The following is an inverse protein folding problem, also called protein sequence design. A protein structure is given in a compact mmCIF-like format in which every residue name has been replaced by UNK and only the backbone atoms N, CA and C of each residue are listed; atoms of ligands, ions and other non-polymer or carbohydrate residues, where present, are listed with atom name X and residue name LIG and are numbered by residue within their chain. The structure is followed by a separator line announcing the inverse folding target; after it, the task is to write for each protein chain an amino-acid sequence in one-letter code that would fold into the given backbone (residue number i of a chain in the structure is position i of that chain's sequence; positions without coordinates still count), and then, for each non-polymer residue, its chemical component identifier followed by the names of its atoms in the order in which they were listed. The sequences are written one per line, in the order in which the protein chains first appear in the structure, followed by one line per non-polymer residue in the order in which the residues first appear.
data_IF_315960465749
#
_entry.id   IF_315960465749
#
_cell.length_a   1.000
_cell.length_b   1.000
_cell.length_c   1.000
_cell.angle_alpha   90.00
_cell.angle_beta   90.00
_cell.angle_gamma   90.00
#
_symmetry.space_group_name_H-M   'P 1'
#
loop_
_entity.id
_entity.type
_entity.pdbx_description
1 polymer ?
#
# COMPACT_ATOMS: atom_id res chain seq x y z
N UNK A 1 -9.68 25.13 14.88
CA UNK A 1 -9.32 23.77 14.09
C UNK A 1 -10.79 23.28 14.43
N UNK A 2 -10.98 22.43 13.49
CA UNK A 2 -12.16 21.58 13.02
C UNK A 2 -10.90 19.75 12.81
N UNK A 3 -10.73 19.08 13.80
CA UNK A 3 -10.49 17.82 13.21
C UNK A 3 -11.62 17.27 13.44
N UNK A 4 -12.07 17.18 12.42
CA UNK A 4 -13.32 16.11 12.08
C UNK A 4 -13.07 14.31 11.80
N UNK A 5 -12.82 14.23 13.27
CA UNK A 5 -11.98 12.53 13.12
C UNK A 5 -12.79 11.66 12.14
N UNK A 6 -14.18 12.01 11.71
CA UNK A 6 -15.34 11.17 11.08
C UNK A 6 -14.74 11.06 9.11
N UNK A 7 -13.82 12.27 8.95
CA UNK A 7 -13.23 12.03 7.54
C UNK A 7 -11.92 11.19 7.56
N UNK A 8 -11.49 10.96 8.52
CA UNK A 8 -10.31 9.94 8.37
C UNK A 8 -10.98 8.40 7.93
N UNK A 9 -12.30 7.69 7.71
CA UNK A 9 -12.85 6.99 7.82
C UNK A 9 -12.72 6.52 6.14
N UNK A 10 -12.28 7.65 5.24
CA UNK A 10 -12.31 6.89 4.12
C UNK A 10 -11.33 5.91 3.39
N UNK A 11 -11.64 5.40 3.41
CA UNK A 11 -11.13 3.35 2.72
C UNK A 11 -10.38 3.97 1.38
N UNK A 12 -9.12 4.18 2.05
CA UNK A 12 -8.37 4.29 0.62
C UNK A 12 -7.93 2.66 0.31
N UNK A 13 -8.79 1.91 -0.54
CA UNK A 13 -8.25 1.09 -1.92
C UNK A 13 -7.75 -0.28 -0.93
N UNK A 14 -7.81 -0.96 0.15
CA UNK A 14 -7.10 -1.28 1.25
C UNK A 14 -7.22 -3.07 0.71
N UNK A 15 -6.02 -3.36 0.73
CA UNK A 15 -5.77 -4.71 0.12
C UNK A 15 -5.93 -5.45 1.33
N UNK A 16 -6.80 -5.09 2.54
CA UNK A 16 -6.98 -6.36 3.67
C UNK A 16 -8.98 -6.13 3.34
N UNK A 17 -8.88 -7.56 2.88
CA UNK A 17 -10.08 -8.42 2.91
C UNK A 17 -11.54 -8.16 3.91
N UNK A 18 -11.81 -7.47 3.84
CA UNK A 18 -13.58 -7.52 4.20
C UNK A 18 -13.58 -7.55 5.88
N UNK A 19 -12.28 -7.11 6.64
CA UNK A 19 -12.46 -7.41 8.16
C UNK A 19 -11.64 -6.19 8.85
N UNK A 20 -10.88 -5.08 8.09
CA UNK A 20 -9.98 -3.79 7.80
C UNK A 20 -10.21 -3.01 7.27
N UNK A 21 -11.02 -2.96 6.33
CA UNK A 21 -11.10 -2.26 5.69
C UNK A 21 -12.45 -0.71 5.63
N UNK A 22 -12.60 -0.65 7.16
CA UNK A 22 -13.65 0.80 7.43
C UNK A 22 -12.28 1.68 7.61
N UNK A 23 -11.38 1.96 7.50
CA UNK A 23 -10.58 2.82 7.74
C UNK A 23 -9.90 2.97 9.21
N UNK A 24 -10.19 2.33 9.99
CA UNK A 24 -10.67 2.46 11.66
C UNK A 24 -8.59 1.84 11.77
N UNK A 25 -8.02 0.99 11.40
CA UNK A 25 -6.52 1.29 11.04
C UNK A 25 -6.09 2.41 11.42
N UNK A 26 -6.32 3.14 10.48
CA UNK A 26 -5.88 5.00 10.17
C UNK A 26 -6.19 5.83 11.53
N UNK A 27 -7.29 5.82 12.03
CA UNK A 27 -7.58 6.25 13.33
C UNK A 27 -7.03 5.82 14.37
N UNK A 28 -6.35 4.26 14.56
CA UNK A 28 -6.09 3.73 15.54
C UNK A 28 -4.29 4.67 15.42
N UNK A 29 -3.97 3.97 14.86
CA UNK A 29 -2.63 4.85 14.40
C UNK A 29 -2.34 6.28 14.26
N UNK A 30 -3.22 7.26 14.50
CA UNK A 30 -3.88 8.41 14.60
C UNK A 30 -3.42 9.14 15.75
N UNK A 31 -4.23 8.02 16.67
CA UNK A 31 -4.63 7.77 18.23
C UNK A 31 -3.18 7.67 19.00
N UNK A 32 -2.49 6.33 18.73
CA UNK A 32 -0.80 6.66 18.99
C UNK A 32 0.02 8.16 18.58
N UNK A 33 -0.51 8.20 17.30
CA UNK A 33 0.05 9.57 17.02
C UNK A 33 0.63 10.45 18.13
N UNK A 34 -0.88 10.50 18.42
CA UNK A 34 -1.74 11.57 19.58
C UNK A 34 -1.43 11.03 20.80
N UNK A 35 -0.08 10.40 21.33
CA UNK A 35 -0.35 9.78 22.59
C UNK A 35 -1.15 9.39 23.52
N UNK A 36 -1.88 8.19 22.71
CA UNK A 36 -2.40 6.97 22.77
C UNK A 36 -1.56 5.88 23.35
N UNK A 37 -2.07 5.21 24.11
CA UNK A 37 -1.58 4.12 24.00
C UNK A 37 -2.55 2.80 23.73
N UNK A 38 -2.12 1.53 23.68
CA UNK A 38 -2.94 0.52 23.82
C UNK A 38 -4.14 0.34 25.43
N UNK A 39 -5.72 0.23 24.99
CA UNK A 39 -6.11 0.21 26.43
C UNK A 39 -5.87 -0.91 27.04
N UNK A 40 -4.72 -2.35 27.05
CA UNK A 40 -4.55 -3.37 27.75
C UNK A 40 -3.36 -2.97 28.43
N UNK A 41 -2.62 -2.02 27.84
CA UNK A 41 -1.25 -1.78 28.66
C UNK A 41 -0.13 -2.55 28.18
N UNK A 42 -0.25 -2.39 26.43
CA UNK A 42 1.08 -3.45 25.84
C UNK A 42 1.61 -4.93 26.41
N UNK A 43 0.71 -5.37 27.64
CA UNK A 43 1.12 -6.51 28.57
C UNK A 43 0.01 -7.41 28.78
N UNK A 44 0.20 -8.65 29.22
CA UNK A 44 -0.88 -9.51 29.31
C UNK A 44 -0.74 -9.62 31.23
N UNK A 45 -1.77 -8.97 31.74
CA UNK A 45 -2.02 -8.97 33.01
C UNK A 45 -2.90 -7.81 33.46
N UNK A 46 -2.82 -7.15 34.63
CA UNK A 46 -3.90 -6.26 35.29
C UNK A 46 -2.85 -5.31 35.65
N UNK A 47 -1.27 -4.99 35.06
CA UNK A 47 -0.75 -3.97 35.40
C UNK A 47 -0.06 -2.94 34.74
N UNK A 48 -0.59 -3.01 33.32
CA UNK A 48 -0.39 -2.42 32.37
C UNK A 48 -1.36 -1.17 32.59
N UNK A 49 -0.58 -0.01 32.11
CA UNK A 49 -1.44 1.27 32.20
C UNK A 49 -1.31 1.88 30.68
N UNK A 50 -2.45 2.36 30.18
CA UNK A 50 -2.63 2.56 28.89
C UNK A 50 -2.55 4.46 28.91
N UNK A 51 -2.39 5.45 30.34
CA UNK A 51 -1.86 6.03 30.47
C UNK A 51 -0.67 7.08 31.06
N UNK A 52 0.28 5.95 31.23
CA UNK A 52 2.02 6.12 30.86
C UNK A 52 2.19 7.26 30.42
N UNK A 53 3.16 7.98 31.10
CA UNK A 53 3.91 8.94 30.36
C UNK A 53 4.93 8.33 30.18
N UNK A 54 5.47 8.14 29.00
CA UNK A 54 6.52 8.26 28.05
C UNK A 54 7.97 9.42 28.95
N UNK A 55 8.90 8.71 29.57
CA UNK A 55 10.19 9.16 30.04
C UNK A 55 10.86 10.16 28.80
N UNK A 56 10.99 11.40 28.94
CA UNK A 56 11.55 12.26 28.60
C UNK A 56 10.34 13.10 27.75
N UNK A 57 9.01 12.56 27.55
CA UNK A 57 7.80 13.31 26.38
C UNK A 57 6.64 13.06 27.97
N UNK A 58 7.08 14.49 28.72
CA UNK A 58 6.27 14.95 29.86
C UNK A 58 4.91 15.56 29.24
N UNK A 59 3.45 15.30 29.74
CA UNK A 59 2.13 15.73 29.19
C UNK A 59 1.59 16.80 30.39
N UNK A 60 1.64 17.99 29.91
CA UNK A 60 0.94 19.29 30.85
C UNK A 60 -0.33 18.98 31.36
N UNK A 61 -1.44 18.31 30.76
CA UNK A 61 -2.34 18.14 30.88
C UNK A 61 -2.95 16.67 31.92
N UNK A 62 -3.88 17.24 32.78
CA UNK A 62 -4.03 16.16 34.36
C UNK A 62 -5.38 15.70 33.07
N UNK A 63 -4.84 14.04 32.46
CA UNK A 63 -6.18 14.24 31.89
C UNK A 63 -6.23 12.60 33.44
N UNK A 64 -7.54 12.35 33.88
CA UNK A 64 -7.86 11.17 34.52
C UNK A 64 -8.28 9.69 33.94
N UNK A 65 -7.97 8.84 33.68
CA UNK A 65 -8.14 7.45 32.83
C UNK A 65 -9.37 7.08 33.19
N UNK A 66 -9.85 7.25 32.06
CA UNK A 66 -11.51 6.46 32.36
C UNK A 66 -11.41 5.76 31.38
N UNK A 67 -10.57 4.57 30.82
CA UNK A 67 -10.51 3.39 30.19
C UNK A 67 -10.70 2.57 31.42
N UNK A 68 -11.55 1.19 30.98
CA UNK A 68 -11.05 0.54 32.28
C UNK A 68 -9.95 -0.74 32.12
N UNK A 69 -9.26 -1.09 33.05
CA UNK A 69 -8.14 -2.03 32.70
C UNK A 69 -8.55 -3.16 31.99
N UNK A 70 -8.20 -3.83 30.75
CA UNK A 70 -8.20 -4.50 30.41
C UNK A 70 -6.70 -5.46 29.79
N UNK A 71 -6.76 -6.87 30.25
CA UNK A 71 -5.71 -7.85 30.57
C UNK A 71 -4.74 -8.43 29.22
N UNK A 72 -5.14 -7.87 28.33
CA UNK A 72 -4.71 -8.38 26.97
C UNK A 72 -5.65 -7.50 25.90
N UNK A 73 -5.41 -7.64 24.69
CA UNK A 73 -5.73 -6.81 23.34
C UNK A 73 -7.18 -7.86 23.06
N UNK A 74 -7.41 -7.75 22.59
CA UNK A 74 -9.23 -8.21 21.67
C UNK A 74 -8.90 -8.55 20.32
N UNK A 75 -9.45 -9.54 19.92
CA UNK A 75 -10.14 -9.53 18.17
C UNK A 75 -11.30 -10.01 17.75
N UNK A 76 -11.74 -9.44 16.47
CA UNK A 76 -12.86 -10.00 16.06
C UNK A 76 -14.16 -9.25 16.53
N UNK A 77 -15.33 -9.58 16.59
CA UNK A 77 -16.60 -8.56 16.77
C UNK A 77 -17.00 -9.01 18.04
N UNK A 78 -16.87 -8.37 19.32
CA UNK A 78 -17.40 -8.86 20.32
C UNK A 78 -18.82 -8.00 20.20
N UNK A 79 -19.89 -8.45 21.42
CA UNK A 79 -21.43 -8.30 22.09
C UNK A 79 -21.34 -7.97 23.23
N UNK A 80 -22.00 -7.37 23.50
CA UNK A 80 -22.31 -7.49 25.10
C UNK A 80 -21.27 -6.96 26.45
N UNK A 81 -21.36 -7.22 27.14
CA UNK A 81 -20.62 -6.84 28.44
C UNK A 81 -19.24 -7.91 28.53
N UNK A 82 -18.25 -7.61 28.40
CA UNK A 82 -16.85 -8.35 28.02
C UNK A 82 -16.20 -7.91 29.73
N UNK A 83 -16.06 -9.22 30.50
CA UNK A 83 -15.18 -8.70 31.14
C UNK A 83 -13.75 -9.81 31.22
N UNK A 84 -12.62 -9.58 32.22
CA UNK A 84 -11.68 -10.47 32.58
C UNK A 84 -11.34 -9.98 33.70
N UNK A 85 -9.97 -10.44 34.51
CA UNK A 85 -9.39 -10.53 35.66
C UNK A 85 -9.11 -9.01 36.40
N UNK A 86 -9.00 -8.02 35.41
CA UNK A 86 -8.93 -6.59 35.50
C UNK A 86 -10.28 -6.07 35.92
N UNK A 87 -10.82 -5.88 35.15
CA UNK A 87 -12.37 -5.58 35.27
C UNK A 87 -13.56 -6.81 34.98
N UNK A 88 -13.51 -7.12 36.33
CA UNK A 88 -14.34 -8.42 36.87
C UNK A 88 -15.82 -8.29 36.75
N UNK A 89 -16.26 -7.44 36.40
CA UNK A 89 -17.90 -6.93 36.79
C UNK A 89 -18.24 -5.45 35.60
N UNK A 90 -19.58 -5.95 35.64
CA UNK A 90 -20.06 -4.62 34.32
C UNK A 90 -19.96 -3.14 34.59
N UNK A 91 -19.62 -2.25 33.54
CA UNK A 91 -19.40 -2.57 32.28
C UNK A 91 -18.68 -3.19 32.03
N UNK A 92 -17.36 -3.87 32.27
CA UNK A 92 -16.58 -4.65 32.21
C UNK A 92 -15.14 -4.02 30.91
N UNK A 93 -14.49 -4.26 30.15
CA UNK A 93 -13.52 -3.66 30.06
C UNK A 93 -13.75 -3.03 28.22
N UNK A 94 -13.43 -2.05 27.72
CA UNK A 94 -14.01 -1.67 26.55
C UNK A 94 -13.25 -1.86 24.94
N UNK A 95 -13.70 -3.08 24.52
CA UNK A 95 -13.19 -2.95 23.25
C UNK A 95 -13.66 -2.59 22.02
N UNK A 96 -14.65 -2.13 22.24
CA UNK A 96 -14.74 -0.64 20.66
C UNK A 96 -13.87 0.51 21.03
N UNK A 97 -13.29 0.68 21.98
CA UNK A 97 -11.95 1.64 21.72
C UNK A 97 -11.41 1.60 20.58
N UNK A 98 -10.94 2.39 19.78
CA UNK A 98 -10.07 2.59 18.48
C UNK A 98 -8.91 2.46 19.19
N UNK A 99 -8.21 2.04 20.52
CA UNK A 99 -6.85 1.52 20.85
C UNK A 99 -6.70 0.13 21.12
N UNK A 100 -7.99 -0.24 21.00
CA UNK A 100 -7.99 -2.30 21.37
C UNK A 100 -7.86 -2.83 19.77
N UNK A 101 -7.42 -4.18 19.62
CA UNK A 101 -7.46 -4.78 18.04
C UNK A 101 -8.49 -5.21 17.30
N UNK A 102 -9.53 -5.08 17.97
CA UNK A 102 -11.36 -5.70 17.49
C UNK A 102 -11.28 -5.12 15.77
N UNK A 103 -11.97 -6.05 15.17
CA UNK A 103 -12.30 -5.37 13.88
C UNK A 103 -13.02 -4.27 13.70
N UNK A 104 -12.33 -3.81 12.31
CA UNK A 104 -12.93 -2.70 11.71
C UNK A 104 -14.82 -1.77 12.04
N UNK A 105 -15.62 -3.20 11.33
CA UNK A 105 -16.90 -2.87 12.03
C UNK A 105 -17.20 -2.51 13.73
N UNK A 106 -16.31 -2.97 14.58
CA UNK A 106 -16.82 -2.96 15.75
C UNK A 106 -16.41 -1.99 16.62
N UNK A 107 -15.08 -1.38 16.34
CA UNK A 107 -14.54 -0.08 16.60
C UNK A 107 -16.23 1.38 16.88
N UNK A 108 -16.04 1.60 17.71
CA UNK A 108 -17.18 2.90 17.61
C UNK A 108 -16.48 3.97 18.57
N UNK A 109 -15.38 4.30 19.10
CA UNK A 109 -14.93 5.63 20.47
C UNK A 109 -13.52 5.77 20.64
N UNK A 110 -13.53 7.08 21.31
CA UNK A 110 -12.04 7.31 21.96
C UNK A 110 -13.16 7.90 23.40
N UNK A 111 -12.53 7.60 24.50
CA UNK A 111 -12.82 8.40 25.31
C UNK A 111 -12.83 9.76 25.46
N UNK A 112 -13.15 10.50 26.53
CA UNK A 112 -13.24 11.66 27.10
C UNK A 112 -11.55 12.22 27.67
N UNK A 113 -11.27 10.96 28.68
CA UNK A 113 -9.82 11.23 28.90
C UNK A 113 -8.59 10.97 27.87
N UNK A 114 -9.20 10.58 26.38
CA UNK A 114 -7.95 10.16 25.46
C UNK A 114 -8.40 11.18 24.75
N UNK A 115 -9.48 11.84 24.49
CA UNK A 115 -9.53 13.23 23.84
C UNK A 115 -8.58 14.31 24.22
N UNK A 116 -8.19 14.13 26.00
CA UNK A 116 -7.93 14.88 26.46
C UNK A 116 -6.54 15.29 26.75
N UNK A 117 -6.17 13.46 26.06
CA UNK A 117 -4.34 13.32 26.43
C UNK A 117 -3.62 13.67 25.04
N UNK A 118 -4.81 13.65 23.49
CA UNK A 118 -4.84 14.39 22.30
C UNK A 118 -4.50 15.47 22.28
N UNK A 119 -5.04 16.29 22.56
CA UNK A 119 -5.34 17.74 22.44
C UNK A 119 -3.79 18.08 23.98
N UNK A 120 -3.52 17.79 24.58
CA UNK A 120 -2.55 17.99 25.78
C UNK A 120 -1.07 17.47 24.35
N UNK A 121 -1.39 16.44 23.89
CA UNK A 121 -0.05 16.00 22.61
C UNK A 121 0.10 17.48 21.72
N UNK A 122 -1.22 18.01 20.90
CA UNK A 122 -1.12 18.77 20.24
C UNK A 122 -0.86 19.77 20.78
N UNK A 123 -0.89 20.15 22.06
CA UNK A 123 -0.50 21.62 22.80
C UNK A 123 1.06 21.36 23.20
N UNK A 124 1.85 20.57 23.31
CA UNK A 124 3.45 20.34 23.75
C UNK A 124 4.10 20.13 22.64
N UNK A 125 3.74 18.81 21.64
CA UNK A 125 4.33 18.42 20.97
C UNK A 125 4.27 18.77 19.38
N UNK A 126 2.77 19.31 19.14
CA UNK A 126 2.36 18.96 17.91
C UNK A 126 1.89 20.51 17.59
N UNK A 127 2.28 21.85 18.35
CA UNK A 127 1.31 23.01 18.20
C UNK A 127 1.52 23.67 16.77
N UNK A 128 2.20 23.61 15.73
CA UNK A 128 2.26 23.66 14.42
C UNK A 128 1.18 23.05 13.53
N UNK A 129 0.42 22.15 14.43
CA UNK A 129 -0.54 22.01 13.49
C UNK A 129 -1.97 22.98 13.89
N UNK A 130 -2.26 23.67 14.65
CA UNK A 130 -2.99 24.60 15.76
C UNK A 130 -2.79 25.76 14.32
N UNK A 131 -1.60 25.60 13.85
CA UNK A 131 -1.71 27.36 12.98
C UNK A 131 -1.60 26.59 11.76
N UNK A 132 -1.93 25.44 11.50
CA UNK A 132 -1.99 24.91 9.88
C UNK A 132 -3.33 25.45 9.00
N UNK A 133 -2.36 25.66 8.23
CA UNK A 133 -3.95 26.14 7.17
C UNK A 133 -4.33 25.00 6.40
N UNK A 134 -4.65 24.13 6.94
CA UNK A 134 -5.58 22.68 6.61
C UNK A 134 -7.32 23.05 6.83
N UNK A 135 -7.75 24.24 7.28
CA UNK A 135 -9.01 24.37 7.52
C UNK A 135 -9.08 25.59 6.93
N UNK A 136 -8.12 26.62 6.27
CA UNK A 136 -8.50 27.48 5.63
C UNK A 136 -8.74 26.75 3.88
N UNK A 137 -9.56 27.27 3.38
CA UNK A 137 -9.85 26.91 2.26
C UNK A 137 -8.65 27.23 1.19
N UNK A 138 -8.28 26.35 0.23
CA UNK A 138 -7.30 26.54 -0.92
C UNK A 138 -6.96 27.67 -1.78
N UNK A 139 -6.74 29.17 -1.70
CA UNK A 139 -6.85 30.20 -2.27
C UNK A 139 -6.84 30.04 -3.66
N UNK A 140 -7.53 29.79 -4.30
CA UNK A 140 -6.93 29.72 -6.05
C UNK A 140 -5.91 31.04 -6.69
N UNK A 141 -4.99 30.24 -7.10
CA UNK A 141 -3.80 31.36 -7.19
C UNK A 141 -4.10 31.51 -9.36
N UNK A 142 -3.35 32.66 -9.81
CA UNK A 142 -3.78 32.62 -11.24
C UNK A 142 -2.73 31.93 -11.94
N UNK A 143 -3.71 30.75 -12.88
CA UNK A 143 -2.88 29.54 -13.76
C UNK A 143 -2.33 28.76 -12.93
N UNK A 144 -2.94 27.76 -11.64
CA UNK A 144 -2.53 27.17 -11.17
C UNK A 144 -3.29 25.31 -11.87
N UNK A 145 -2.09 24.22 -12.00
CA UNK A 145 -3.08 23.24 -12.01
C UNK A 145 -1.92 22.26 -11.28
N UNK A 146 -2.67 21.49 -10.59
CA UNK A 146 -2.14 20.23 -10.12
C UNK A 146 -2.28 19.15 -10.96
N UNK A 147 -1.23 18.24 -10.95
CA UNK A 147 -1.33 16.95 -11.43
C UNK A 147 -1.47 16.14 -10.14
N UNK A 148 -2.53 15.56 -9.77
CA UNK A 148 -2.74 15.10 -8.94
C UNK A 148 -2.31 13.17 -8.91
N UNK A 149 -2.40 12.44 -10.01
CA UNK A 149 -1.80 11.40 -10.05
C UNK A 149 -1.52 11.10 -11.45
N UNK A 150 -0.93 9.47 -11.29
CA UNK A 150 -0.58 8.79 -12.51
C UNK A 150 -1.69 7.35 -12.66
N UNK A 151 -2.81 7.36 -13.28
CA UNK A 151 -3.51 6.46 -13.54
C UNK A 151 -3.32 5.44 -14.00
N UNK A 152 -2.43 5.52 -15.22
CA UNK A 152 -1.79 4.17 -15.93
C UNK A 152 -0.34 5.04 -16.24
N UNK A 153 1.09 4.56 -15.56
CA UNK A 153 0.85 3.42 -15.01
C UNK A 153 0.43 3.44 -13.31
N UNK A 154 -0.51 2.66 -12.98
CA UNK A 154 -1.13 2.58 -11.65
C UNK A 154 -0.52 3.02 -10.32
N UNK A 155 -0.82 4.28 -9.89
CA UNK A 155 -0.58 4.57 -9.04
C UNK A 155 -1.77 4.74 -7.80
N UNK A 156 -2.45 3.52 -7.41
CA UNK A 156 -3.22 3.24 -6.80
C UNK A 156 -3.24 3.73 -5.46
N UNK A 157 -3.03 4.93 -5.33
CA UNK A 157 -3.20 5.76 -4.12
C UNK A 157 -2.30 5.26 -3.00
N UNK A 158 -1.57 6.23 -2.74
CA UNK A 158 -0.49 6.51 -1.65
C UNK A 158 -0.13 5.06 -0.98
N UNK A 159 0.03 3.74 -2.30
CA UNK A 159 0.80 2.28 -1.30
C UNK A 159 2.38 2.64 -2.04
N UNK A 160 3.25 2.94 -0.64
CA UNK A 160 4.54 2.69 -0.72
C UNK A 160 4.90 1.99 -1.70
N UNK A 161 5.34 2.35 -2.83
CA UNK A 161 6.57 1.71 -4.06
C UNK A 161 5.92 0.63 -4.74
N UNK A 162 4.53 0.19 -4.60
CA UNK A 162 3.86 -0.77 -6.26
C UNK A 162 4.65 -0.45 -7.13
N UNK A 163 5.16 -1.50 -7.70
CA UNK A 163 5.36 -1.66 -9.26
C UNK A 163 4.47 -2.28 -10.16
N UNK A 164 4.12 -1.91 -11.09
CA UNK A 164 2.79 -2.05 -11.80
C UNK A 164 3.82 -3.01 -13.02
N UNK A 165 3.64 -4.01 -13.53
CA UNK A 165 4.84 -4.76 -14.74
C UNK A 165 3.84 -4.66 -15.92
N UNK A 166 4.07 -4.01 -17.15
CA UNK A 166 3.58 -4.14 -18.47
C UNK A 166 4.59 -5.44 -19.55
N UNK A 167 3.34 -6.30 -20.38
CA UNK A 167 3.75 -7.24 -21.15
C UNK A 167 4.05 -6.39 -22.65
N UNK A 168 3.42 -4.78 -22.74
CA UNK A 168 3.61 -4.30 -24.08
C UNK A 168 4.48 -3.37 -24.06
N UNK A 169 5.88 -3.20 -24.86
CA UNK A 169 6.48 -2.26 -24.41
C UNK A 169 6.12 -0.94 -25.29
N UNK A 170 4.67 -0.88 -25.69
CA UNK A 170 4.00 0.62 -25.58
C UNK A 170 3.14 0.57 -24.58
N UNK A 171 3.46 2.24 -23.86
CA UNK A 171 2.69 2.60 -22.66
C UNK A 171 2.39 3.34 -23.47
N UNK A 172 0.67 3.92 -22.46
CA UNK A 172 -1.01 4.72 -22.71
C UNK A 172 -0.54 5.25 -21.36
N UNK A 173 -0.15 6.31 -20.91
CA UNK A 173 -0.29 7.06 -19.61
C UNK A 173 -1.64 7.43 -19.62
N UNK A 174 -1.98 7.69 -18.43
CA UNK A 174 -3.35 8.41 -18.22
C UNK A 174 -3.14 9.41 -17.07
N UNK A 175 -3.25 10.43 -16.66
CA UNK A 175 -3.06 11.41 -15.76
C UNK A 175 -4.26 12.01 -15.22
N UNK A 176 -4.73 12.45 -14.14
CA UNK A 176 -5.43 13.25 -13.63
C UNK A 176 -5.13 14.75 -12.79
N UNK A 177 -5.55 15.58 -13.30
CA UNK A 177 -5.34 16.65 -13.05
C UNK A 177 -6.38 17.76 -12.40
N UNK A 178 -5.97 18.34 -12.18
CA UNK A 178 -7.10 19.37 -11.05
C UNK A 178 -6.57 21.16 -11.39
N UNK A 179 -7.79 21.91 -11.85
CA UNK A 179 -7.77 23.10 -11.94
C UNK A 179 -7.67 23.54 -10.53
N UNK A 180 -6.98 24.41 -10.07
CA UNK A 180 -6.47 24.91 -8.55
C UNK A 180 -6.09 26.48 -9.01
N UNK A 181 -6.69 26.89 -9.99
CA UNK A 181 -6.73 28.29 -10.40
C UNK A 181 -7.70 28.73 -10.53
N UNK A 182 -7.46 30.07 -10.40
CA UNK A 182 -8.83 30.86 -10.39
C UNK A 182 -9.54 31.59 -11.49
N UNK A 183 -9.36 30.48 -12.64
CA UNK A 183 -9.70 31.12 -13.91
C UNK A 183 -9.83 29.32 -14.77
N UNK A 184 -10.98 29.53 -15.42
CA UNK A 184 -10.69 27.95 -16.49
C UNK A 184 -9.40 27.94 -17.45
N UNK A 185 -8.91 26.76 -16.91
CA UNK A 185 -8.06 26.57 -17.53
C UNK A 185 -8.24 25.66 -19.18
N UNK A 186 -7.66 26.69 -20.18
CA UNK A 186 -8.34 26.54 -21.21
C UNK A 186 -6.67 25.17 -22.08
N UNK A 187 -5.81 25.52 -21.71
CA UNK A 187 -4.74 25.17 -22.62
C UNK A 187 -3.43 24.65 -21.88
N UNK A 188 -2.60 23.67 -21.36
CA UNK A 188 -1.41 23.28 -20.88
C UNK A 188 -0.77 22.33 -21.60
N UNK A 189 0.62 22.51 -21.04
CA UNK A 189 1.54 21.48 -21.89
C UNK A 189 2.28 20.66 -20.90
N UNK A 190 2.48 19.31 -21.07
CA UNK A 190 2.98 18.08 -21.03
C UNK A 190 4.28 18.12 -20.87
N UNK A 191 5.12 17.79 -19.95
CA UNK A 191 6.42 17.28 -20.34
C UNK A 191 6.32 15.88 -19.48
N UNK A 192 7.07 14.73 -20.28
CA UNK A 192 6.76 13.33 -19.94
C UNK A 192 8.44 13.05 -19.40
N UNK A 193 8.42 12.41 -19.03
CA UNK A 193 10.19 11.68 -18.69
C UNK A 193 10.04 10.43 -18.01
N UNK A 194 11.24 9.60 -18.53
CA UNK A 194 11.71 8.13 -18.01
C UNK A 194 12.97 8.71 -17.48
N UNK A 195 12.95 8.31 -16.15
CA UNK A 195 14.59 7.95 -15.47
C UNK A 195 15.16 9.79 -15.88
N UNK A 196 14.05 10.43 -15.55
CA UNK A 196 14.72 12.30 -16.45
C UNK A 196 14.60 12.96 -17.12
N UNK A 197 14.51 11.54 -18.45
CA UNK A 197 15.42 11.67 -19.55
C UNK A 197 14.07 12.06 -20.37
N UNK A 198 13.51 13.47 -21.17
CA UNK A 198 12.20 13.61 -21.44
C UNK A 198 12.58 12.71 -23.13
N UNK A 199 11.14 12.04 -22.87
CA UNK A 199 10.68 10.97 -24.16
C UNK A 199 9.73 11.96 -24.91
N UNK A 200 8.93 12.65 -24.32
CA UNK A 200 7.81 13.53 -24.95
C UNK A 200 7.55 14.93 -24.34
N UNK A 201 6.56 15.46 -25.23
CA UNK A 201 6.11 17.24 -25.02
C UNK A 201 4.68 16.82 -25.69
N UNK A 202 3.33 16.82 -24.88
CA UNK A 202 1.93 16.86 -25.46
C UNK A 202 1.29 18.73 -25.06
N UNK A 203 0.86 18.48 -25.99
CA UNK A 203 -0.38 19.99 -25.22
C UNK A 203 -1.61 19.56 -25.28
N UNK A 204 -2.48 20.26 -24.37
CA UNK A 204 -3.76 19.53 -23.88
C UNK A 204 -4.40 20.99 -24.17
N UNK A 205 -5.98 21.09 -24.74
CA UNK A 205 -6.39 21.95 -24.32
C UNK A 205 -8.15 21.38 -24.29
N UNK A 206 -8.93 22.12 -23.63
CA UNK A 206 -9.66 22.28 -23.04
C UNK A 206 -10.36 23.40 -22.15
N UNK A 207 -11.82 22.95 -21.02
CA UNK A 207 -12.34 23.94 -20.71
C UNK A 207 -12.12 23.47 -18.96
N UNK A 208 -11.86 24.02 -18.29
CA UNK A 208 -11.38 23.28 -17.04
C UNK A 208 -12.26 24.07 -15.94
N UNK A 209 -13.12 24.52 -15.22
CA UNK A 209 -13.59 25.60 -14.16
C UNK A 209 -12.93 25.54 -12.89
N UNK A 210 -12.47 26.10 -12.36
CA UNK A 210 -12.19 26.29 -10.89
C UNK A 210 -12.45 25.15 -9.89
N UNK A 211 -11.36 24.26 -9.45
CA UNK A 211 -11.47 23.01 -8.66
C UNK A 211 -12.19 21.66 -9.28
N UNK A 212 -12.46 21.74 -10.83
CA UNK A 212 -12.67 20.92 -11.62
C UNK A 212 -11.62 19.96 -11.86
N UNK A 213 -12.00 18.66 -12.55
CA UNK A 213 -10.47 17.49 -12.96
C UNK A 213 -10.98 17.21 -14.06
N UNK A 214 -10.18 16.67 -14.73
CA UNK A 214 -10.26 15.74 -15.65
C UNK A 214 -8.89 14.61 -16.00
N UNK A 215 -9.70 13.75 -16.43
CA UNK A 215 -8.26 12.41 -17.23
C UNK A 215 -7.72 13.06 -18.44
N UNK A 216 -6.81 12.93 -18.30
CA UNK A 216 -6.10 13.39 -19.89
C UNK A 216 -4.87 12.13 -20.30
N UNK A 217 -5.56 11.37 -21.21
CA UNK A 217 -4.86 10.28 -22.12
C UNK A 217 -3.16 10.90 -22.35
N UNK A 218 -1.85 10.16 -22.02
CA UNK A 218 -0.81 10.84 -22.96
C UNK A 218 -0.39 10.23 -23.98
N UNK A 219 -0.11 10.97 -24.88
CA UNK A 219 0.30 9.61 -26.18
C UNK A 219 1.26 8.72 -26.41
N UNK A 220 1.44 7.60 -26.74
CA UNK A 220 1.83 6.29 -26.34
C UNK A 220 3.52 6.64 -26.80
N UNK A 221 4.17 5.86 -25.87
CA UNK A 221 5.63 5.59 -25.53
C UNK A 221 6.13 4.50 -25.35
N UNK A 222 7.40 4.57 -26.41
CA UNK A 222 8.00 2.86 -25.92
C UNK A 222 9.41 2.95 -25.21
N UNK A 223 9.53 2.91 -24.02
CA UNK A 223 10.31 2.83 -23.17
C UNK A 223 10.92 1.24 -23.06
N UNK A 224 12.32 1.00 -22.64
CA UNK A 224 13.43 0.18 -22.61
C UNK A 224 12.78 -0.71 -21.59
N UNK A 225 13.40 -2.14 -21.86
CA UNK A 225 12.79 -3.30 -20.92
C UNK A 225 13.54 -2.78 -19.63
N UNK A 226 12.87 -3.21 -18.71
CA UNK A 226 13.58 -2.79 -17.49
C UNK A 226 12.68 -2.16 -16.05
N UNK A 227 12.92 -1.85 -15.04
CA UNK A 227 12.94 -1.04 -14.21
C UNK A 227 12.37 0.75 -14.23
N UNK A 228 11.56 1.48 -14.22
CA UNK A 228 11.56 3.00 -14.58
C UNK A 228 10.38 3.81 -13.97
N UNK A 229 11.32 5.16 -13.85
CA UNK A 229 10.37 6.19 -12.93
C UNK A 229 9.81 7.12 -14.35
N UNK A 230 8.37 7.24 -14.29
CA UNK A 230 7.39 8.14 -15.38
C UNK A 230 7.23 9.45 -14.54
N UNK A 231 7.92 10.39 -14.91
CA UNK A 231 7.42 11.80 -14.46
C UNK A 231 6.77 12.67 -15.61
N UNK A 232 5.47 13.05 -14.86
CA UNK A 232 4.37 14.05 -15.67
C UNK A 232 4.50 15.52 -15.31
N UNK A 233 5.19 16.37 -15.60
CA UNK A 233 5.08 17.70 -15.55
C UNK A 233 3.90 18.42 -16.03
N UNK A 234 3.46 19.08 -15.94
CA UNK A 234 2.49 20.09 -16.57
C UNK A 234 3.05 21.85 -16.62
N UNK A 235 2.81 22.36 -17.45
CA UNK A 235 3.19 24.03 -17.26
C UNK A 235 2.56 24.95 -18.66
N UNK A 236 2.74 26.07 -18.49
CA UNK A 236 2.34 27.23 -19.38
C UNK A 236 0.53 26.75 -18.95
N UNK A 237 0.13 26.89 -18.05
CA UNK A 237 -1.56 26.89 -18.04
C UNK A 237 -1.85 27.91 -18.58
N UNK A 238 -2.93 28.18 -19.74
CA UNK A 238 -3.10 29.05 -20.38
C UNK A 238 -1.68 30.38 -20.99
N UNK A 239 -1.19 29.40 -21.10
CA UNK A 239 0.01 30.10 -21.75
C UNK A 239 0.85 31.11 -20.81
N UNK A 240 0.26 30.69 -19.54
CA UNK A 240 0.94 31.14 -18.02
C UNK A 240 2.13 30.95 -17.65
N UNK A 241 2.59 31.32 -16.58
CA UNK A 241 3.34 31.14 -15.88
C UNK A 241 2.44 30.08 -14.53
N UNK A 242 2.74 29.05 -14.18
CA UNK A 242 2.02 28.69 -13.12
C UNK A 242 2.09 29.10 -11.90
N UNK A 243 0.95 29.28 -10.74
CA UNK A 243 1.13 29.97 -9.77
C UNK A 243 1.52 28.92 -8.60
N UNK A 244 1.59 27.57 -8.46
CA UNK A 244 2.46 27.00 -7.33
C UNK A 244 3.66 25.37 -8.60
N UNK A 245 4.28 26.41 -8.42
CA UNK A 245 5.43 24.78 -8.82
C UNK A 245 5.82 23.46 -8.69
N UNK A 246 5.28 23.81 -7.57
CA UNK A 246 5.35 22.20 -6.46
C UNK A 246 4.21 21.30 -6.36
N UNK A 247 3.33 21.65 -7.15
CA UNK A 247 2.12 20.28 -7.44
C UNK A 247 1.62 20.09 -9.06
N UNK A 248 2.77 20.31 -9.74
CA UNK A 248 2.62 21.02 -11.77
C UNK A 248 2.97 19.37 -11.88
N UNK A 249 3.50 18.46 -10.32
CA UNK A 249 3.85 16.86 -11.42
C UNK A 249 3.73 15.70 -10.33
N UNK A 250 3.97 14.64 -11.31
CA UNK A 250 3.38 13.01 -10.59
C UNK A 250 4.09 12.24 -11.12
N UNK A 251 4.72 11.55 -10.46
CA UNK A 251 5.60 10.39 -10.74
C UNK A 251 5.18 9.12 -10.23
N UNK A 252 5.14 8.16 -11.14
CA UNK A 252 4.87 6.53 -10.98
C UNK A 252 6.17 5.69 -11.21
N UNK A 253 6.18 4.60 -10.76
CA UNK A 253 7.24 3.42 -10.82
C UNK A 253 6.33 1.98 -11.84
N UNK A 254 7.34 1.43 -12.72
CA UNK A 254 6.87 0.90 -13.59
C UNK A 254 7.89 -0.42 -14.04
N UNK A 255 7.47 -1.82 -14.59
CA UNK A 255 8.42 -2.21 -14.78
C UNK A 255 7.75 -2.59 -16.26
N UNK A 256 8.73 -2.66 -17.68
CA UNK A 256 8.61 -3.47 -19.12
C UNK A 256 9.07 -4.70 -19.00
N UNK A 257 8.33 -5.70 -18.92
CA UNK A 257 8.70 -7.26 -19.00
C UNK A 257 9.38 -7.53 -19.98
N UNK A 258 10.81 -8.65 -20.44
CA UNK A 258 11.80 -8.36 -21.76
C UNK A 258 10.61 -9.38 -22.57
N UNK A 259 11.03 -9.37 -23.75
CA UNK A 259 10.26 -10.10 -25.04
C UNK A 259 9.65 -11.55 -24.51
N UNK A 260 9.02 -11.83 -25.12
CA UNK A 260 8.42 -13.00 -25.01
C UNK A 260 9.67 -14.06 -25.58
N UNK A 261 9.86 -15.03 -24.84
CA UNK A 261 10.75 -16.46 -25.38
C UNK A 261 9.72 -17.33 -26.63
N UNK A 262 10.21 -17.73 -27.47
CA UNK A 262 9.75 -18.86 -28.41
C UNK A 262 10.00 -20.19 -28.01
N UNK A 263 8.96 -20.90 -27.57
CA UNK A 263 9.18 -22.39 -27.64
C UNK A 263 10.19 -22.73 -28.98
N UNK A 264 11.15 -24.07 -28.47
CA UNK A 264 11.22 -24.98 -27.37
C UNK A 264 11.67 -23.81 -26.32
N UNK A 265 11.87 -23.72 -24.88
CA UNK A 265 12.71 -22.68 -23.91
C UNK A 265 13.65 -23.76 -23.26
N UNK A 266 14.95 -23.62 -23.43
CA UNK A 266 16.05 -24.58 -22.77
C UNK A 266 15.31 -24.47 -20.92
N UNK A 267 15.59 -25.67 -20.45
CA UNK A 267 15.35 -26.43 -19.85
C UNK A 267 16.26 -25.84 -18.56
N UNK A 268 15.56 -24.96 -17.70
CA UNK A 268 16.23 -24.17 -16.29
C UNK A 268 15.97 -25.30 -15.54
N UNK A 269 17.39 -25.15 -15.09
CA UNK A 269 18.39 -26.39 -14.09
C UNK A 269 18.43 -25.19 -12.83
N UNK A 270 18.86 -23.89 -12.98
CA UNK A 270 18.68 -23.22 -11.79
C UNK A 270 20.04 -23.62 -11.12
N UNK A 271 20.89 -24.08 -12.21
CA UNK A 271 22.85 -24.02 -11.76
C UNK A 271 23.45 -23.16 -11.40
N UNK A 272 23.03 -21.70 -12.42
CA UNK A 272 23.15 -20.32 -12.25
C UNK A 272 23.82 -19.99 -10.85
N UNK A 273 24.94 -19.24 -10.83
CA UNK A 273 24.78 -18.57 -9.60
C UNK A 273 23.73 -17.37 -8.96
N UNK A 274 23.50 -16.77 -9.98
CA UNK A 274 22.05 -16.01 -9.47
C UNK A 274 21.15 -16.40 -9.69
N UNK A 275 19.78 -15.88 -8.14
CA UNK A 275 18.64 -16.33 -8.58
C UNK A 275 18.14 -14.94 -7.86
N UNK A 276 16.23 -15.25 -8.67
CA UNK A 276 15.99 -15.93 -9.12
C UNK A 276 16.95 -15.59 -10.51
N UNK A 277 17.00 -16.72 -11.93
CA UNK A 277 17.90 -16.79 -12.90
C UNK A 277 17.06 -14.85 -13.74
N UNK A 278 18.42 -14.74 -14.79
CA UNK A 278 17.98 -13.90 -15.29
C UNK A 278 16.53 -13.56 -15.94
N UNK A 279 15.50 -12.63 -15.92
CA UNK A 279 14.02 -12.02 -16.22
C UNK A 279 13.14 -12.97 -15.57
N UNK A 280 13.45 -14.09 -14.30
CA UNK A 280 12.51 -14.56 -13.29
C UNK A 280 12.69 -13.50 -12.80
N UNK A 281 11.58 -13.27 -11.56
CA UNK A 281 11.13 -12.93 -10.71
C UNK A 281 10.26 -13.57 -9.75
N UNK A 282 10.60 -13.41 -8.15
CA UNK A 282 9.66 -13.41 -7.06
C UNK A 282 8.88 -12.67 -6.69
N UNK A 283 7.70 -13.32 -6.69
CA UNK A 283 6.45 -12.17 -6.01
C UNK A 283 6.33 -13.09 -4.34
N UNK A 284 6.65 -11.68 -3.36
CA UNK A 284 6.59 -12.34 -2.10
C UNK A 284 5.61 -11.12 -1.39
N UNK A 285 4.16 -11.21 -1.02
CA UNK A 285 3.33 -10.33 -0.97
C UNK A 285 3.58 -10.11 0.68
N UNK A 286 4.24 -11.05 1.38
CA UNK A 286 4.02 -11.02 2.50
C UNK A 286 5.26 -10.65 3.11
N UNK A 287 6.38 -10.40 2.75
CA UNK A 287 8.08 -10.15 2.91
C UNK A 287 8.59 -11.57 3.79
N UNK A 288 7.96 -12.97 3.75
CA UNK A 288 8.60 -13.84 4.68
C UNK A 288 9.35 -14.38 3.71
N UNK A 289 9.10 -15.78 3.90
CA UNK A 289 9.60 -17.32 3.60
C UNK A 289 9.53 -17.52 2.02
N UNK A 290 10.17 -17.01 0.87
CA UNK A 290 9.98 -17.36 -0.44
C UNK A 290 10.80 -17.93 -0.89
N UNK A 291 10.54 -18.45 -2.22
CA UNK A 291 11.66 -19.10 -3.04
C UNK A 291 13.00 -18.88 -3.34
N UNK A 292 13.69 -19.44 -2.78
CA UNK A 292 14.76 -19.46 -3.19
C UNK A 292 15.83 -20.28 -3.77
N UNK A 293 17.30 -20.39 -4.55
CA UNK A 293 18.13 -21.41 -4.71
C UNK A 293 18.15 -22.43 -3.73
N UNK A 294 18.62 -23.65 -3.80
CA UNK A 294 18.84 -25.02 -2.79
C UNK A 294 20.13 -25.84 -3.61
N UNK A 295 20.93 -26.00 -2.97
CA UNK A 295 21.82 -27.20 -3.29
C UNK A 295 21.42 -28.30 -2.67
N UNK A 296 20.58 -28.46 -1.39
CA UNK A 296 20.47 -30.02 -0.43
C UNK A 296 19.78 -30.60 -1.66
N UNK A 297 19.07 -30.19 -2.94
CA UNK A 297 18.59 -31.00 -4.33
C UNK A 297 18.48 -31.03 -5.16
N UNK A 298 18.81 -31.57 -6.33
CA UNK A 298 18.60 -31.03 -7.66
C UNK A 298 18.73 -32.41 -8.72
N UNK A 299 17.62 -31.92 -9.30
CA UNK A 299 17.84 -32.94 -10.37
C UNK A 299 17.27 -32.72 -12.58
N UNK A 300 18.27 -32.98 -13.30
CA UNK A 300 19.81 -33.99 -13.18
C UNK A 300 20.87 -32.91 -12.40
N UNK A 301 20.82 -32.18 -12.01
CA UNK A 301 22.15 -31.31 -11.84
C UNK A 301 21.73 -31.08 -10.00
N UNK A 302 22.68 -30.58 -9.01
CA UNK A 302 23.07 -30.06 -7.58
C UNK A 302 21.88 -28.81 -7.17
N UNK A 303 21.09 -28.49 -8.22
CA UNK A 303 20.53 -27.32 -7.57
C UNK A 303 19.29 -27.05 -8.32
N UNK A 304 18.12 -26.64 -7.42
CA UNK A 304 16.41 -26.14 -7.42
C UNK A 304 16.05 -24.97 -6.84
N UNK A 305 15.30 -24.65 -7.63
CA UNK A 305 14.35 -23.83 -6.41
C UNK A 305 13.38 -24.75 -5.55
N UNK A 306 13.85 -23.37 -4.42
CA UNK A 306 12.82 -24.21 -3.62
C UNK A 306 12.06 -23.04 -2.59
N UNK A 307 10.71 -23.50 -2.15
CA UNK A 307 9.88 -22.66 -1.33
C UNK A 307 10.27 -23.64 0.36
N UNK A 308 10.67 -22.95 1.25
CA UNK A 308 10.60 -23.51 2.68
C UNK A 308 9.70 -23.35 3.52
N UNK A 309 8.36 -24.19 3.10
CA UNK A 309 7.45 -23.75 3.49
C UNK A 309 7.60 -24.40 4.99
N UNK A 310 8.14 -25.75 5.12
CA UNK A 310 7.79 -26.73 6.14
C UNK A 310 8.13 -25.72 7.43
N UNK A 311 9.44 -24.58 7.17
CA UNK A 311 9.42 -24.31 8.23
C UNK A 311 8.67 -22.76 8.23
N UNK A 312 7.59 -22.86 7.21
CA UNK A 312 6.96 -21.28 7.35
C UNK A 312 5.25 -21.56 8.18
N UNK A 313 5.47 -20.56 9.26
CA UNK A 313 4.26 -20.53 10.70
C UNK A 313 2.96 -19.89 10.09
N UNK A 314 3.05 -18.94 9.06
CA UNK A 314 2.07 -18.51 8.19
C UNK A 314 1.29 -19.23 7.41
N UNK A 315 -0.14 -19.15 7.80
CA UNK A 315 -0.97 -19.92 6.68
C UNK A 315 -1.30 -19.02 5.94
N UNK A 316 -1.81 -19.62 4.19
CA UNK A 316 -2.84 -18.97 3.66
C UNK A 316 -1.88 -17.82 2.88
N UNK A 317 -0.62 -17.92 2.98
CA UNK A 317 0.64 -17.48 2.30
C UNK A 317 0.82 -17.44 1.07
N UNK A 318 0.58 -16.88 -0.12
CA UNK A 318 1.26 -17.27 -1.66
C UNK A 318 2.50 -16.36 -2.18
N UNK A 319 3.58 -17.47 -2.52
CA UNK A 319 4.24 -16.95 -3.18
C UNK A 319 4.53 -17.34 -4.84
N UNK A 320 5.12 -16.68 -5.79
CA UNK A 320 5.12 -16.74 -6.65
C UNK A 320 6.46 -16.99 -7.68
N UNK A 321 7.31 -17.47 -7.90
CA UNK A 321 8.49 -17.65 -8.80
C UNK A 321 7.97 -17.70 -10.57
N UNK A 322 7.87 -16.73 -11.07
CA UNK A 322 7.71 -16.32 -12.07
C UNK A 322 8.32 -16.64 -13.41
N UNK A 323 7.99 -17.18 -14.79
CA UNK A 323 9.10 -17.02 -15.88
C UNK A 323 8.88 -15.98 -16.18
N UNK A 324 10.09 -15.81 -17.90
CA UNK A 324 10.02 -14.73 -18.24
C UNK A 324 8.58 -15.14 -19.51
N UNK A 325 7.66 -13.93 -20.23
CA UNK A 325 6.70 -13.88 -20.85
C UNK A 325 7.34 -15.22 -22.13
N UNK A 326 6.00 -16.05 -22.30
CA UNK A 326 5.87 -16.99 -22.88
C UNK A 326 5.42 -16.93 -24.22
N UNK A 327 5.53 -16.75 -25.76
CA UNK A 327 4.67 -16.95 -26.78
C UNK A 327 3.84 -18.01 -26.73
N UNK A 328 2.94 -17.70 -27.06
CA UNK A 328 1.54 -18.84 -27.18
C UNK A 328 1.25 -19.00 -28.45
N UNK A 329 1.30 -17.78 -29.53
CA UNK A 329 1.22 -17.78 -30.71
C UNK A 329 1.55 -18.87 -31.49
N UNK A 330 0.48 -19.57 -32.02
CA UNK A 330 0.99 -20.35 -33.40
C UNK A 330 0.95 -21.71 -32.25
N UNK A 331 1.44 -22.04 -31.33
CA UNK A 331 1.26 -23.22 -30.53
C UNK A 331 -0.01 -23.98 -30.20
N UNK A 332 -0.04 -25.60 -30.86
CA UNK A 332 -1.76 -25.90 -30.45
C UNK A 332 -1.79 -26.22 -29.30
N UNK A 333 -0.44 -26.49 -28.51
CA UNK A 333 -0.44 -27.42 -26.59
C UNK A 333 1.33 -26.74 -26.76
N UNK A 334 1.33 -26.74 -25.14
CA UNK A 334 2.49 -25.88 -24.54
C UNK A 334 2.19 -27.13 -23.59
N UNK A 335 3.49 -27.87 -23.68
CA UNK A 335 3.89 -28.84 -22.48
C UNK A 335 4.63 -28.03 -21.19
N UNK A 336 4.51 -27.87 -19.54
CA UNK A 336 5.73 -27.41 -19.53
C UNK A 336 5.71 -29.19 -18.37
N UNK A 337 7.06 -29.95 -18.36
CA UNK A 337 7.62 -30.59 -17.44
C UNK A 337 8.83 -29.91 -16.65
N UNK A 338 8.40 -30.66 -15.13
CA UNK A 338 9.22 -30.09 -13.72
C UNK A 338 9.14 -31.29 -13.31
N UNK A 339 10.03 -31.16 -12.38
CA UNK A 339 10.70 -32.50 -11.48
C UNK A 339 10.16 -31.25 -9.97
N UNK A 340 9.42 -32.67 -9.35
CA UNK A 340 9.23 -31.69 -7.95
C UNK A 340 9.24 -33.25 -6.79
N UNK A 341 9.81 -32.19 -6.28
CA UNK A 341 10.44 -33.00 -4.78
C UNK A 341 9.70 -32.09 -3.56
N UNK A 342 9.11 -32.95 -2.51
CA UNK A 342 8.28 -32.58 -1.85
C UNK A 342 8.48 -33.13 -0.23
N UNK A 343 8.28 -32.66 0.88
CA UNK A 343 8.25 -33.22 2.49
C UNK A 343 6.99 -32.81 3.19
N UNK A 344 6.54 -33.31 3.22
CA UNK A 344 4.81 -33.26 3.99
C UNK A 344 4.78 -32.78 5.36
N UNK A 345 4.25 -31.38 5.52
CA UNK A 345 4.80 -31.24 7.35
C UNK A 345 3.68 -31.82 8.10
N UNK A 346 2.78 -32.04 8.08
CA UNK A 346 2.03 -33.01 8.79
C UNK A 346 0.65 -33.97 8.24
N UNK A 347 0.06 -35.13 8.66
CA UNK A 347 -1.21 -35.30 8.18
C UNK A 347 -2.33 -34.28 8.34
N UNK A 348 -2.34 -33.78 8.47
CA UNK A 348 -3.34 -32.51 8.65
C UNK A 348 -4.09 -31.77 7.69
N UNK A 349 -4.89 -32.05 6.89
CA UNK A 349 -5.12 -31.44 5.49
C UNK A 349 -5.41 -29.78 5.48
N UNK A 350 -5.61 -29.32 6.71
CA UNK A 350 -5.65 -27.75 7.26
C UNK A 350 -4.18 -27.17 7.07
N UNK A 351 -2.98 -28.21 6.71
CA UNK A 351 -1.81 -27.45 6.69
C UNK A 351 -1.16 -27.72 5.95
N UNK A 352 -1.52 -28.36 4.41
CA UNK A 352 -0.86 -28.63 3.76
C UNK A 352 -0.67 -27.61 2.51
N UNK A 353 1.01 -27.45 2.43
CA UNK A 353 1.14 -26.70 1.41
C UNK A 353 1.06 -27.02 -0.14
N UNK A 354 0.93 -26.33 -0.93
CA UNK A 354 0.69 -26.77 -2.37
C UNK A 354 1.54 -26.15 -3.54
N UNK A 355 1.91 -26.54 -4.75
CA UNK A 355 2.63 -25.99 -5.57
C UNK A 355 1.74 -26.02 -7.02
N UNK A 356 1.11 -24.88 -7.41
CA UNK A 356 -0.17 -24.52 -8.42
C UNK A 356 0.87 -24.10 -9.37
N UNK A 357 0.41 -24.41 -10.82
CA UNK A 357 0.75 -23.69 -11.83
C UNK A 357 -0.19 -23.08 -12.16
N UNK A 358 -0.04 -21.70 -12.30
CA UNK A 358 -0.78 -20.77 -13.32
C UNK A 358 -0.54 -20.06 -14.18
N UNK A 359 -1.01 -19.15 -15.10
CA UNK A 359 -0.31 -18.64 -15.94
C UNK A 359 -1.69 -17.21 -16.16
N UNK A 360 -0.65 -16.23 -16.76
CA UNK A 360 -1.19 -15.26 -16.69
C UNK A 360 -1.47 -14.56 -18.29
N UNK A 361 -2.50 -13.93 -18.86
CA UNK A 361 -2.87 -13.57 -20.09
C UNK A 361 -2.06 -11.84 -19.75
N UNK A 362 -2.08 -11.35 -18.79
CA UNK A 362 -1.83 -9.89 -18.49
C UNK A 362 -0.38 -9.89 -17.31
N UNK A 363 0.36 -9.94 -18.05
CA UNK A 363 2.03 -10.34 -17.19
C UNK A 363 1.88 -10.45 -15.23
N UNK A 364 0.89 -11.30 -14.65
CA UNK A 364 0.92 -11.52 -13.64
C UNK A 364 -0.03 -10.35 -12.62
N UNK A 365 -0.95 -9.46 -13.51
CA UNK A 365 -1.68 -8.17 -13.15
C UNK A 365 -3.13 -9.71 -12.25
N UNK A 366 -3.77 -10.43 -13.27
CA UNK A 366 -4.49 -11.26 -12.53
C UNK A 366 -4.36 -12.51 -12.34
#
# INVERSE_FOLDING_TARGET
MCIDWGVIDLACGSPFNGVYDGGRTLVHEIGHYFYLWHIWGDENGCTGDDFRIQDGFPLSANCTDDTPNQAKSTSGCLSGVQTDGCSSTAPGFMYQNYMDYTNDGCYGMFTIAQVCRMQACLDNYRASLKSSNGCAPVVAVNNDVRVSEILNPVSRGFACGKKTSYCDLQLTPQVLIVNDGDAPLTSLTFTIRVDNVVVGVQNWTGNLATSEFAYVNIDAFTPPTGTHTLKINTGNPNGGIDGRPINDFAEARYEILPPALNPPIAAQSFEEVTFPPDNWRVINPDGGITWAKTTSAGNPGIASARLSAYSYNSKQQIDYLLTPKIQTAGSEFLILNFNLAYAKYNNDMENWDQLEVVYSEDCGIT
#
